data_IF_441872472411
#
_entry.id   IF_441872472411
#
_cell.length_a   1.000
_cell.length_b   1.000
_cell.length_c   1.000
_cell.angle_alpha   90.00
_cell.angle_beta   90.00
_cell.angle_gamma   90.00
#
_symmetry.space_group_name_H-M   'P 1'
#
loop_
_entity.id
_entity.type
_entity.pdbx_description
1 polymer ?
#
# COMPACT_ATOMS: atom_id res chain seq x y z
N UNK A 1 26.66 1.39 -6.57
CA UNK A 1 26.29 -0.07 -7.67
C UNK A 1 27.63 -0.24 -9.11
N UNK A 2 28.38 -0.80 -9.52
CA UNK A 2 28.55 -1.30 -10.40
C UNK A 2 27.95 -2.27 -11.56
N UNK A 3 27.53 -1.80 -12.48
CA UNK A 3 26.70 -2.52 -13.42
C UNK A 3 27.84 -2.89 -14.94
N UNK A 4 28.08 -4.26 -14.52
CA UNK A 4 29.24 -4.11 -15.61
C UNK A 4 28.63 -5.36 -16.83
N UNK A 5 28.21 -4.92 -18.17
CA UNK A 5 27.98 -5.74 -19.48
C UNK A 5 29.10 -6.49 -20.18
N UNK A 6 29.30 -7.79 -20.27
CA UNK A 6 29.79 -7.98 -21.14
C UNK A 6 29.68 -7.85 -22.39
N UNK A 7 30.62 -7.48 -23.29
CA UNK A 7 30.40 -7.51 -24.62
C UNK A 7 28.83 -9.00 -25.28
N UNK A 8 27.93 -8.03 -25.85
CA UNK A 8 27.05 -9.06 -26.18
C UNK A 8 26.09 -9.21 -25.39
N UNK A 9 25.50 -8.56 -24.28
CA UNK A 9 24.16 -8.45 -23.55
C UNK A 9 24.22 -7.40 -23.81
N UNK A 10 22.12 -6.99 -24.05
CA UNK A 10 21.34 -5.44 -23.47
C UNK A 10 21.49 -5.56 -22.24
N UNK A 11 22.23 -4.86 -21.04
CA UNK A 11 21.39 -4.93 -19.53
C UNK A 11 20.38 -3.63 -20.25
N UNK A 12 19.81 -3.46 -18.82
CA UNK A 12 18.03 -3.43 -19.20
C UNK A 12 18.99 -1.76 -18.96
N UNK A 13 18.89 -0.74 -19.81
CA UNK A 13 19.63 0.91 -19.66
C UNK A 13 18.77 2.04 -19.15
N UNK A 14 17.98 1.15 -18.58
CA UNK A 14 16.73 1.99 -17.41
C UNK A 14 17.08 1.59 -15.94
N UNK A 15 17.03 2.70 -15.46
CA UNK A 15 17.26 2.43 -14.45
C UNK A 15 15.57 3.77 -13.65
N UNK A 16 14.46 3.16 -13.26
CA UNK A 16 13.30 3.44 -13.58
C UNK A 16 12.26 3.11 -12.57
N UNK A 17 11.49 4.06 -11.64
CA UNK A 17 10.54 3.53 -10.74
C UNK A 17 10.79 3.05 -9.27
N UNK A 18 11.92 3.59 -8.87
CA UNK A 18 12.75 2.65 -7.87
C UNK A 18 12.60 3.91 -6.68
N UNK A 19 12.77 3.43 -5.55
CA UNK A 19 12.72 4.11 -4.14
C UNK A 19 14.31 3.50 -3.54
N UNK A 20 15.05 4.52 -2.95
CA UNK A 20 16.84 4.23 -2.49
C UNK A 20 16.88 5.29 -1.56
N UNK A 21 17.21 4.42 -0.52
CA UNK A 21 17.53 5.64 0.77
C UNK A 21 18.50 4.85 1.29
N UNK A 22 19.69 6.03 1.32
CA UNK A 22 20.74 5.82 2.30
C UNK A 22 20.67 6.26 3.95
N UNK A 23 20.90 5.38 4.61
CA UNK A 23 21.00 5.89 5.63
C UNK A 23 22.11 6.12 6.44
N UNK A 24 23.18 5.79 5.88
CA UNK A 24 24.78 5.45 6.41
C UNK A 24 25.45 6.87 6.30
N UNK A 25 26.38 7.26 6.43
CA UNK A 25 27.83 8.25 6.47
C UNK A 25 28.18 8.19 5.55
N UNK A 26 27.96 6.98 4.34
CA UNK A 26 28.64 6.49 3.45
C UNK A 26 27.99 7.40 2.13
N UNK A 27 28.29 8.13 0.87
CA UNK A 27 28.20 8.60 -0.15
C UNK A 27 28.05 7.58 -0.95
N UNK A 28 26.45 7.28 -1.64
CA UNK A 28 26.23 6.50 -2.64
C UNK A 28 26.48 7.42 -4.34
N UNK A 29 27.42 7.11 -5.28
CA UNK A 29 27.73 7.83 -6.44
C UNK A 29 27.56 6.92 -7.18
N UNK A 30 26.66 7.68 -8.84
CA UNK A 30 26.75 7.19 -9.99
C UNK A 30 28.31 6.57 -11.03
N UNK A 31 28.25 5.27 -11.39
CA UNK A 31 29.80 5.92 -12.32
C UNK A 31 29.16 4.63 -13.39
N UNK A 32 27.99 5.59 -14.47
CA UNK A 32 27.55 5.08 -15.61
C UNK A 32 28.26 5.91 -17.01
N UNK A 33 28.30 5.46 -17.38
CA UNK A 33 29.62 6.05 -18.92
C UNK A 33 28.92 5.99 -20.24
N UNK A 34 27.29 4.92 -19.48
CA UNK A 34 26.95 4.54 -21.60
C UNK A 34 25.66 5.83 -21.13
N UNK A 35 25.77 6.57 -22.72
CA UNK A 35 25.22 7.48 -23.18
C UNK A 35 23.73 7.25 -23.45
N UNK A 36 23.09 6.22 -23.55
CA UNK A 36 21.58 5.23 -23.71
C UNK A 36 21.10 4.83 -22.27
N UNK A 37 21.91 5.08 -21.27
CA UNK A 37 21.34 4.95 -19.58
C UNK A 37 20.46 6.07 -19.22
N UNK A 38 19.06 5.50 -18.94
CA UNK A 38 18.22 6.68 -18.34
C UNK A 38 17.59 5.75 -16.94
N UNK A 39 18.12 7.18 -16.41
CA UNK A 39 17.57 7.05 -14.72
C UNK A 39 16.05 8.04 -14.81
N UNK A 40 15.23 7.33 -14.80
CA UNK A 40 13.89 8.19 -15.03
C UNK A 40 12.59 8.09 -13.56
N UNK A 41 12.09 8.64 -12.98
CA UNK A 41 10.74 8.19 -12.04
C UNK A 41 11.44 8.02 -10.68
N UNK A 42 12.43 8.01 -10.50
CA UNK A 42 12.95 7.71 -8.66
C UNK A 42 12.65 8.95 -7.57
N UNK A 43 13.10 8.18 -7.10
CA UNK A 43 13.12 8.64 -5.34
C UNK A 43 14.43 8.48 -4.49
N UNK A 44 15.62 9.09 -4.67
CA UNK A 44 16.81 9.11 -4.45
C UNK A 44 17.03 9.93 -2.90
N UNK A 45 17.13 9.05 -1.63
CA UNK A 45 16.59 10.05 -0.04
C UNK A 45 18.15 9.63 0.52
N UNK A 46 18.63 10.62 1.25
CA UNK A 46 19.95 10.53 2.18
C UNK A 46 20.80 11.08 1.20
N UNK A 47 22.21 10.38 1.60
CA UNK A 47 23.63 10.94 0.96
C UNK A 47 23.62 10.06 -0.51
N UNK A 48 23.01 10.19 -1.22
CA UNK A 48 22.96 9.71 -2.48
C UNK A 48 23.19 11.06 -3.94
N UNK A 49 24.25 10.69 -4.73
CA UNK A 49 23.95 11.87 -5.74
C UNK A 49 23.61 11.38 -6.65
N UNK A 50 22.24 12.51 -7.37
CA UNK A 50 21.68 12.34 -8.64
C UNK A 50 22.44 11.99 -10.15
N UNK A 51 22.21 10.92 -10.30
CA UNK A 51 22.50 11.17 -12.11
C UNK A 51 22.41 12.27 -13.13
N UNK A 52 23.31 12.80 -13.43
CA UNK A 52 23.21 14.20 -14.21
C UNK A 52 22.04 14.06 -15.27
N UNK A 53 22.04 12.69 -15.80
CA UNK A 53 20.79 12.29 -16.97
C UNK A 53 19.18 11.67 -16.62
N UNK A 54 19.23 12.26 -15.07
CA UNK A 54 17.84 11.63 -14.48
C UNK A 54 16.78 12.86 -14.33
N UNK A 55 15.92 12.27 -14.98
CA UNK A 55 14.52 12.61 -15.45
C UNK A 55 13.46 12.24 -14.27
N UNK A 56 12.65 13.39 -14.19
CA UNK A 56 11.84 13.00 -13.43
C UNK A 56 11.84 12.28 -11.76
N UNK A 57 13.47 12.57 -11.31
CA UNK A 57 13.77 11.88 -10.07
C UNK A 57 13.84 12.78 -8.82
N UNK A 58 13.52 12.66 -8.08
CA UNK A 58 13.54 13.69 -6.57
C UNK A 58 14.42 12.68 -5.52
N UNK A 59 15.16 14.14 -5.13
CA UNK A 59 16.04 13.62 -3.53
C UNK A 59 15.63 13.69 -2.62
N UNK A 60 14.18 14.69 -2.28
CA UNK A 60 13.74 15.14 -1.08
C UNK A 60 13.81 14.02 -0.10
N UNK A 61 13.21 13.93 0.81
CA UNK A 61 12.84 13.07 1.88
C UNK A 61 11.28 12.27 1.71
N UNK A 62 11.13 10.97 0.94
CA UNK A 62 9.90 10.39 1.00
C UNK A 62 8.94 10.33 2.20
N UNK A 63 8.53 11.50 2.31
CA UNK A 63 7.45 11.68 3.35
C UNK A 63 6.76 10.92 3.40
N UNK A 64 6.63 8.94 3.69
CA UNK A 64 5.78 8.15 3.73
C UNK A 64 5.05 8.48 4.67
N UNK A 65 4.84 9.51 5.40
CA UNK A 65 3.19 10.03 6.07
C UNK A 65 2.80 11.65 5.53
N UNK A 66 1.28 11.59 5.65
CA UNK A 66 0.43 12.37 4.88
C UNK A 66 0.11 13.88 6.01
N UNK A 67 1.16 14.86 6.39
CA UNK A 67 0.90 15.81 6.64
C UNK A 67 -0.29 16.82 5.71
N UNK A 68 -1.68 16.54 5.97
CA UNK A 68 -2.79 17.58 5.22
C UNK A 68 -2.74 17.46 3.87
N UNK A 69 -4.07 16.85 3.69
CA UNK A 69 -4.92 17.38 2.90
C UNK A 69 -4.82 17.88 1.34
N UNK A 70 -4.77 16.90 0.24
CA UNK A 70 -5.94 17.40 -1.08
C UNK A 70 -6.26 16.82 -1.63
N UNK A 71 -8.06 17.36 -1.82
CA UNK A 71 -8.84 17.10 -2.38
C UNK A 71 -8.73 15.75 -3.63
N UNK A 72 -9.11 14.44 -3.95
CA UNK A 72 -9.32 13.94 -5.11
C UNK A 72 -9.97 14.07 -6.35
N UNK A 73 -10.67 14.86 -6.10
CA UNK A 73 -12.55 15.34 -6.64
C UNK A 73 -11.54 16.30 -7.26
N UNK A 74 -10.64 16.74 -8.00
CA UNK A 74 -9.85 17.70 -9.12
C UNK A 74 -9.29 16.30 -9.66
N UNK A 75 -9.12 16.88 -11.03
CA UNK A 75 -8.15 15.45 -11.94
C UNK A 75 -6.99 16.24 -11.60
N UNK A 76 -6.18 15.69 -10.38
CA UNK A 76 -4.83 15.89 -9.84
C UNK A 76 -3.75 15.38 -10.73
N UNK A 77 -3.58 16.68 -11.63
CA UNK A 77 -2.37 16.94 -12.36
C UNK A 77 -1.39 16.79 -11.65
N UNK A 78 -0.90 16.52 -10.37
CA UNK A 78 0.04 16.26 -9.31
C UNK A 78 -0.51 15.39 -8.02
N UNK A 79 0.51 14.32 -8.02
CA UNK A 79 0.23 13.16 -7.38
C UNK A 79 0.47 13.70 -5.13
N UNK A 80 0.14 12.79 -4.43
CA UNK A 80 0.60 13.05 -3.03
C UNK A 80 1.46 13.78 -2.85
N UNK A 81 2.68 13.81 -3.63
CA UNK A 81 3.74 14.55 -3.42
C UNK A 81 3.91 15.89 -3.71
N UNK A 82 2.94 16.43 -4.45
CA UNK A 82 2.36 17.52 -5.79
C UNK A 82 2.96 17.23 -6.85
N UNK A 83 3.86 16.07 -7.29
CA UNK A 83 4.57 16.16 -8.30
C UNK A 83 3.25 15.97 -9.64
N UNK A 84 3.66 15.88 -10.82
CA UNK A 84 2.52 15.62 -11.76
C UNK A 84 2.48 14.03 -12.59
N UNK A 85 1.31 13.57 -11.62
CA UNK A 85 0.71 12.17 -12.03
C UNK A 85 0.88 11.79 -13.56
N UNK A 86 1.35 12.30 -14.02
CA UNK A 86 1.34 11.80 -15.90
C UNK A 86 2.80 11.59 -16.20
N UNK A 87 3.55 11.98 -15.14
CA UNK A 87 5.47 11.49 -15.48
C UNK A 87 5.77 11.12 -13.93
N UNK A 88 5.18 10.99 -12.97
CA UNK A 88 5.47 10.42 -11.50
C UNK A 88 4.53 9.09 -11.69
N UNK A 89 4.72 7.58 -11.79
CA UNK A 89 3.86 6.77 -11.14
C UNK A 89 3.81 6.32 -9.87
N UNK A 90 3.06 6.31 -9.11
CA UNK A 90 3.40 6.25 -7.87
C UNK A 90 3.39 5.07 -7.67
N UNK A 91 4.26 4.09 -7.14
CA UNK A 91 4.27 2.84 -7.11
C UNK A 91 3.42 1.76 -6.09
N UNK A 92 3.21 2.72 -5.01
CA UNK A 92 2.25 1.85 -3.92
C UNK A 92 0.86 1.99 -4.47
N UNK A 93 0.54 2.69 -5.28
CA UNK A 93 -1.09 3.46 -5.39
C UNK A 93 -1.51 2.85 -6.93
N UNK A 94 -0.36 3.12 -7.57
CA UNK A 94 -0.95 2.92 -9.54
C UNK A 94 0.19 2.50 -10.36
N UNK A 95 -0.66 0.56 -10.00
CA UNK A 95 0.14 -0.69 -10.43
C UNK A 95 -0.40 -0.79 -12.14
N UNK A 96 -0.18 0.43 -13.05
CA UNK A 96 0.08 -0.22 -14.23
C UNK A 96 -1.63 -0.22 -15.09
N UNK A 97 -2.36 -0.13 -14.85
CA UNK A 97 -3.87 -0.29 -15.52
C UNK A 97 -4.75 1.00 -15.38
N UNK A 98 -4.67 2.20 -15.77
CA UNK A 98 -5.79 2.90 -15.95
C UNK A 98 -6.16 3.93 -14.83
N UNK A 99 -5.86 5.16 -14.30
CA UNK A 99 -6.69 6.06 -13.30
C UNK A 99 -7.75 5.68 -12.79
N UNK A 100 -7.91 4.63 -11.96
CA UNK A 100 -9.21 4.34 -11.33
C UNK A 100 -9.21 5.04 -9.37
N UNK A 101 -9.14 6.30 -9.32
CA UNK A 101 -9.62 6.94 -8.35
C UNK A 101 -10.65 6.19 -7.06
N UNK A 102 -9.57 6.06 -6.22
CA UNK A 102 -10.46 5.11 -5.11
C UNK A 102 -11.77 5.65 -4.51
N UNK A 103 -12.67 5.01 -4.45
CA UNK A 103 -13.92 5.15 -3.86
C UNK A 103 -14.23 5.29 -2.79
N UNK A 104 -13.10 5.09 -2.26
CA UNK A 104 -12.62 5.83 -0.84
C UNK A 104 -11.55 5.45 -0.39
N UNK A 105 -10.43 6.08 0.73
CA UNK A 105 -9.58 5.66 1.45
C UNK A 105 -9.64 5.66 3.03
N UNK A 106 -8.86 5.08 3.73
CA UNK A 106 -9.26 5.19 4.89
C UNK A 106 -8.26 6.36 5.64
N UNK A 107 -8.38 7.32 6.36
CA UNK A 107 -7.63 8.64 6.52
C UNK A 107 -7.51 8.96 8.14
N UNK A 108 -6.88 7.64 8.84
CA UNK A 108 -6.85 7.52 10.05
C UNK A 108 -5.93 9.07 11.22
N UNK A 109 -5.34 9.53 10.15
CA UNK A 109 -4.21 10.29 10.68
C UNK A 109 -4.63 11.34 11.08
N UNK A 110 -6.14 11.29 10.54
CA UNK A 110 -6.79 12.65 11.26
C UNK A 110 -7.73 12.44 12.52
N UNK A 111 -7.25 11.48 13.30
CA UNK A 111 -7.48 11.07 14.31
C UNK A 111 -9.11 10.69 14.49
N UNK A 112 -9.38 10.26 12.99
CA UNK A 112 -11.31 9.90 12.92
C UNK A 112 -11.75 8.53 12.38
N UNK A 113 -12.35 8.23 12.58
CA UNK A 113 -13.00 6.74 11.71
C UNK A 113 -14.34 7.37 10.74
N UNK A 114 -14.63 8.57 10.57
CA UNK A 114 -15.38 9.20 9.66
C UNK A 114 -15.78 8.13 8.32
N UNK A 115 -17.19 7.29 7.98
CA UNK A 115 -17.41 7.08 6.82
C UNK A 115 -16.90 5.84 7.17
N UNK A 116 -16.84 5.00 8.64
CA UNK A 116 -16.65 3.56 9.03
C UNK A 116 -17.76 3.03 10.23
N UNK A 117 -18.70 2.41 9.76
CA UNK A 117 -19.65 1.88 10.90
C UNK A 117 -18.57 0.96 11.48
N UNK A 118 -18.21 1.32 12.79
CA UNK A 118 -17.90 0.09 14.19
C UNK A 118 -18.63 -0.43 15.16
N UNK A 119 -18.23 -1.86 15.02
CA UNK A 119 -18.96 -2.92 16.48
C UNK A 119 -17.89 -3.45 17.38
N UNK A 120 -18.49 -3.16 18.79
CA UNK A 120 -17.08 -3.34 19.32
C UNK A 120 -15.85 -2.41 20.46
N UNK A 121 -15.12 -2.49 20.71
CA UNK A 121 -14.09 -1.59 20.89
C UNK A 121 -13.30 -1.05 19.26
N UNK A 122 -13.10 -0.35 19.15
CA UNK A 122 -12.27 0.63 17.75
C UNK A 122 -11.81 1.90 18.48
N UNK A 123 -10.58 2.18 18.27
CA UNK A 123 -10.24 3.74 18.81
C UNK A 123 -9.10 4.15 17.33
N UNK A 124 -8.77 5.08 17.53
CA UNK A 124 -7.21 5.45 16.26
C UNK A 124 -6.66 5.94 17.52
N UNK A 125 -5.35 5.05 17.51
CA UNK A 125 -4.50 5.31 18.15
C UNK A 125 -2.89 5.64 17.27
N UNK A 126 -1.54 6.27 17.59
CA UNK A 126 -0.79 6.19 17.16
C UNK A 126 -0.26 5.04 16.47
N UNK A 127 0.03 4.99 15.48
CA UNK A 127 0.38 3.76 14.60
C UNK A 127 1.61 3.20 15.38
N UNK A 128 1.33 1.83 16.26
CA UNK A 128 2.48 0.97 16.64
C UNK A 128 4.17 0.86 16.34
N UNK A 129 4.04 0.91 15.21
CA UNK A 129 5.36 1.10 14.61
C UNK A 129 6.16 2.06 13.91
N UNK A 130 5.00 3.23 14.19
CA UNK A 130 5.96 4.92 13.86
C UNK A 130 6.01 5.31 12.70
N UNK A 131 5.69 4.36 12.00
CA UNK A 131 5.64 4.81 9.96
C UNK A 131 4.49 5.41 9.36
N UNK A 132 3.43 4.85 10.43
CA UNK A 132 2.16 5.73 9.53
C UNK A 132 1.30 6.59 10.34
N UNK A 133 1.75 7.23 10.99
CA UNK A 133 0.94 8.55 12.14
C UNK A 133 -0.17 8.13 12.90
N UNK A 134 -0.90 7.37 12.07
CA UNK A 134 -2.28 6.57 12.96
C UNK A 134 -2.76 5.92 12.24
N UNK A 135 -3.88 4.77 13.67
CA UNK A 135 -4.07 3.42 12.78
C UNK A 135 -5.28 3.35 13.28
N UNK A 136 -5.81 2.73 13.09
CA UNK A 136 -7.39 2.17 13.71
C UNK A 136 -7.09 0.75 14.75
N UNK A 137 -6.86 0.66 15.70
CA UNK A 137 -6.64 -0.51 16.74
C UNK A 137 -8.43 -0.97 16.73
N UNK A 138 -8.29 -2.33 16.49
CA UNK A 138 -9.76 -3.13 16.89
C UNK A 138 -8.90 -3.97 17.87
N UNK A 139 -10.30 -4.04 19.27
CA UNK A 139 -9.93 -5.31 19.93
C UNK A 139 -10.60 -6.34 19.94
N UNK A 140 -9.80 -7.31 20.32
CA UNK A 140 -10.49 -8.87 19.71
C UNK A 140 -12.18 -8.66 19.96
N UNK A 141 -12.81 -9.51 18.74
CA UNK A 141 -14.04 -9.50 18.19
C UNK A 141 -14.51 -7.95 18.29
N UNK A 142 -13.94 -7.10 17.38
CA UNK A 142 -14.39 -6.35 17.12
C UNK A 142 -13.97 -5.90 15.62
N UNK A 143 -14.99 -4.85 14.71
CA UNK A 143 -14.51 -4.66 13.37
C UNK A 143 -15.22 -3.45 12.88
N UNK A 144 -14.72 -2.61 11.85
CA UNK A 144 -15.03 -2.06 10.91
C UNK A 144 -15.73 -2.07 10.06
N UNK A 145 -16.19 -1.13 8.93
CA UNK A 145 -16.99 -1.33 7.96
C UNK A 145 -17.74 -0.62 7.03
N UNK A 146 -17.59 -0.53 5.88
CA UNK A 146 -17.53 0.66 4.98
C UNK A 146 -18.25 0.03 3.78
N UNK A 147 -18.88 1.04 3.43
CA UNK A 147 -19.69 0.78 1.86
C UNK A 147 -18.97 1.02 0.93
N UNK A 148 -19.13 0.46 -0.05
CA UNK A 148 -18.45 0.59 -1.47
C UNK A 148 -19.58 0.20 -3.18
N UNK A 149 -19.13 1.24 -3.90
CA UNK A 149 -20.22 0.88 -4.97
C UNK A 149 -19.26 -0.56 -6.00
N UNK A 150 -20.20 -1.60 -5.69
CA UNK A 150 -19.35 -2.96 -6.86
C UNK A 150 -20.14 -2.73 -7.96
N UNK A 151 -18.36 -2.20 -8.76
CA UNK A 151 -18.66 -1.87 -9.70
C UNK A 151 -18.32 -3.09 -10.82
N UNK A 152 -18.30 -4.65 -10.34
CA UNK A 152 -18.15 -5.59 -10.99
C UNK A 152 -16.68 -6.16 -11.04
N UNK A 153 -15.77 -5.31 -11.25
CA UNK A 153 -14.05 -5.14 -11.10
C UNK A 153 -13.98 -4.26 -10.07
N UNK A 154 -12.60 -4.92 -9.16
CA UNK A 154 -11.96 -3.92 -8.17
C UNK A 154 -10.77 -4.55 -7.58
N UNK A 155 -10.44 -3.61 -7.28
CA UNK A 155 -9.17 -4.16 -6.33
C UNK A 155 -9.13 -3.32 -4.28
N UNK A 156 -9.21 -4.51 -3.12
CA UNK A 156 -9.55 -3.67 -2.13
C UNK A 156 -7.75 -3.70 -1.78
N UNK A 157 -6.90 -2.74 -1.52
CA UNK A 157 -5.47 -3.04 -0.72
C UNK A 157 -5.72 -2.70 1.28
N UNK A 158 -5.38 -3.32 2.01
CA UNK A 158 -5.29 -2.75 3.29
C UNK A 158 -4.01 -3.43 4.01
N UNK A 159 -3.47 -2.57 5.00
CA UNK A 159 -2.36 -2.78 5.47
C UNK A 159 -3.13 -3.25 7.12
N UNK A 160 -2.10 -4.98 7.32
CA UNK A 160 -2.85 -5.01 8.44
C UNK A 160 -1.81 -5.33 9.41
N UNK A 161 -1.93 -4.89 10.41
CA UNK A 161 -0.84 -5.85 12.04
C UNK A 161 -1.85 -6.25 12.73
N UNK A 162 -1.35 -7.80 12.86
CA UNK A 162 -1.70 -8.67 13.77
C UNK A 162 -0.53 -8.63 14.80
N UNK A 163 -0.94 -8.95 16.22
CA UNK A 163 -0.04 -8.89 17.03
C UNK A 163 -0.09 -10.17 17.73
N UNK A 164 -0.88 -11.52 17.67
CA UNK A 164 -1.04 -12.56 17.81
C UNK A 164 -1.11 -13.40 16.41
N UNK A 165 -0.53 -14.63 16.56
CA UNK A 165 -0.37 -15.93 15.65
C UNK A 165 -1.43 -16.99 16.27
N UNK A 166 -1.45 -16.99 17.53
CA UNK A 166 -2.12 -18.02 17.98
C UNK A 166 -3.58 -17.58 18.51
N UNK A 167 -4.82 -17.70 17.80
CA UNK A 167 -6.05 -17.35 18.03
C UNK A 167 -6.72 -18.41 17.33
N UNK A 168 -7.79 -18.63 18.04
CA UNK A 168 -9.08 -19.97 17.55
C UNK A 168 -9.86 -19.33 16.40
N UNK A 169 -10.06 -18.09 16.14
CA UNK A 169 -10.50 -17.17 15.17
C UNK A 169 -10.02 -16.40 14.95
N UNK A 170 -9.03 -16.50 13.32
CA UNK A 170 -8.19 -15.57 12.53
C UNK A 170 -8.93 -14.24 12.20
N UNK A 171 -8.67 -13.49 12.35
CA UNK A 171 -8.59 -11.69 11.82
C UNK A 171 -9.55 -12.44 9.79
N UNK A 172 -10.83 -11.32 9.87
CA UNK A 172 -11.10 -11.63 8.23
C UNK A 172 -11.92 -10.32 7.69
N UNK A 173 -11.25 -10.31 6.37
CA UNK A 173 -11.30 -9.37 5.40
C UNK A 173 -12.78 -10.04 4.56
N UNK A 174 -13.58 -9.27 4.77
CA UNK A 174 -14.97 -9.28 3.63
C UNK A 174 -15.12 -8.61 3.05
N UNK A 175 -15.75 -8.43 1.36
CA UNK A 175 -15.39 -7.50 0.51
C UNK A 175 -16.64 -8.79 -0.49
N UNK A 176 -17.83 -7.78 -0.57
CA UNK A 176 -18.98 -8.25 -1.27
C UNK A 176 -19.48 -9.62 -0.43
N UNK A 177 -19.27 -10.93 -1.40
CA UNK A 177 -19.81 -12.33 -1.20
C UNK A 177 -18.46 -13.03 -0.62
N UNK A 178 -17.37 -12.53 -0.96
CA UNK A 178 -15.86 -12.89 -0.35
C UNK A 178 -15.66 -12.36 0.92
N UNK A 179 -15.48 -13.67 1.62
CA UNK A 179 -14.36 -13.53 2.85
C UNK A 179 -12.96 -14.12 2.79
N UNK A 180 -12.39 -13.51 3.31
CA UNK A 180 -10.78 -13.46 2.83
C UNK A 180 -10.02 -14.29 4.53
N UNK A 181 -9.50 -14.95 4.91
CA UNK A 181 -9.27 -15.31 5.82
C UNK A 181 -7.78 -14.65 6.40
N UNK A 182 -7.30 -14.40 7.28
CA UNK A 182 -6.06 -13.55 7.51
C UNK A 182 -6.04 -14.92 8.70
N UNK A 183 -6.03 -15.85 7.76
CA UNK A 183 -5.04 -17.28 8.86
C UNK A 183 -3.72 -17.52 7.81
N UNK A 184 -2.93 -17.68 8.55
CA UNK A 184 -1.45 -18.30 7.76
C UNK A 184 -0.46 -17.62 7.99
N UNK A 185 -0.71 -16.45 8.41
CA UNK A 185 0.36 -15.19 9.49
C UNK A 185 1.68 -16.60 9.84
N UNK A 186 2.54 -16.39 9.89
CA UNK A 186 3.82 -17.17 9.92
C UNK A 186 4.40 -16.20 11.56
N UNK A 187 5.06 -16.86 12.42
CA UNK A 187 5.33 -16.33 13.53
C UNK A 187 6.34 -14.82 13.45
N UNK A 188 7.02 -15.00 12.12
CA UNK A 188 7.79 -13.91 11.70
C UNK A 188 6.77 -12.61 11.10
N UNK A 189 5.79 -12.83 10.88
CA UNK A 189 4.29 -11.75 10.36
C UNK A 189 4.31 -11.19 11.33
N UNK A 190 4.06 -12.06 12.74
CA UNK A 190 3.05 -10.94 13.91
C UNK A 190 3.81 -9.53 14.33
N UNK A 191 3.67 -8.74 14.57
CA UNK A 191 4.18 -6.95 14.52
C UNK A 191 4.45 -6.49 13.68
N UNK A 192 4.56 -6.74 12.90
CA UNK A 192 4.63 -6.07 11.40
C UNK A 192 3.69 -6.12 10.53
N UNK A 193 3.43 -4.81 9.97
CA UNK A 193 2.64 -4.13 9.28
C UNK A 193 2.86 -5.39 7.44
N UNK A 194 1.45 -5.72 7.39
CA UNK A 194 1.35 -6.59 6.22
C UNK A 194 0.35 -5.97 4.99
N UNK A 195 0.81 -6.20 4.07
CA UNK A 195 -0.72 -5.55 2.84
C UNK A 195 -1.22 -6.50 2.37
N UNK A 196 -2.63 -6.75 2.44
CA UNK A 196 -3.60 -7.27 2.03
C UNK A 196 -4.37 -6.83 0.72
N UNK A 197 -3.86 -7.30 -0.48
CA UNK A 197 -4.70 -7.23 -1.62
C UNK A 197 -5.86 -8.74 -1.94
N UNK A 198 -6.85 -7.45 -2.44
CA UNK A 198 -7.91 -8.31 -2.55
C UNK A 198 -8.89 -7.99 -3.72
N UNK A 199 -8.45 -8.48 -4.67
CA UNK A 199 -9.07 -8.28 -6.55
C UNK A 199 -9.96 -8.82 -7.02
N UNK A 200 -11.11 -8.38 -7.71
CA UNK A 200 -12.55 -9.27 -8.38
C UNK A 200 -11.84 -8.99 -9.92
N UNK A 201 -12.26 -10.07 -10.84
CA UNK A 201 -11.63 -9.49 -12.00
C UNK A 201 -12.13 -10.62 -12.57
N UNK A 202 -13.23 -10.38 -13.66
CA UNK A 202 -13.99 -11.60 -14.40
C UNK A 202 -15.34 -12.16 -13.75
N UNK A 203 -15.46 -11.83 -12.38
CA UNK A 203 -16.27 -12.43 -11.48
C UNK A 203 -15.05 -13.25 -10.58
N UNK A 204 -13.83 -13.47 -11.12
CA UNK A 204 -13.50 -14.30 -10.35
C UNK A 204 -12.51 -13.64 -8.84
N UNK A 205 -12.25 -13.52 -7.54
CA UNK A 205 -11.64 -12.95 -6.36
C UNK A 205 -10.66 -14.16 -6.40
N UNK A 206 -9.84 -13.16 -6.26
CA UNK A 206 -8.16 -13.83 -5.68
C UNK A 206 -7.91 -12.58 -4.45
N UNK A 207 -6.91 -13.21 -3.46
CA UNK A 207 -6.42 -12.51 -2.56
C UNK A 207 -5.15 -13.25 -2.07
N UNK A 208 -4.50 -11.69 -1.85
CA UNK A 208 -2.63 -12.45 -1.41
C UNK A 208 -2.29 -11.54 -0.36
N UNK A 209 -1.44 -11.51 0.73
CA UNK A 209 -0.75 -10.94 1.46
C UNK A 209 1.12 -10.95 0.88
N UNK A 210 1.70 -9.87 0.82
CA UNK A 210 3.18 -9.97 0.25
C UNK A 210 3.44 -11.01 -1.11
N UNK A 211 2.41 -11.55 -1.81
CA UNK A 211 2.85 -12.19 -2.88
C UNK A 211 2.07 -13.56 -2.64
N UNK A 212 2.15 -13.89 -1.33
CA UNK A 212 1.50 -15.24 -0.86
C UNK A 212 -0.07 -15.41 -1.24
N UNK A 213 -0.75 -16.57 -1.29
CA UNK A 213 -2.39 -15.97 -1.35
C UNK A 213 -3.08 -16.80 -0.36
N UNK A 214 -3.82 -16.31 0.12
CA UNK A 214 -4.72 -16.26 1.22
C UNK A 214 -6.19 -17.43 0.54
N UNK A 215 -6.86 -17.70 1.75
CA UNK A 215 -7.81 -18.47 1.71
C UNK A 215 -9.05 -17.27 1.64
N UNK A 216 -10.05 -17.94 0.69
CA UNK A 216 -11.00 -16.94 0.16
C UNK A 216 -12.15 -18.50 1.16
N UNK A 217 -13.57 -17.60 1.43
CA UNK A 217 -15.04 -18.17 1.81
C UNK A 217 -15.87 -17.39 1.47
N UNK A 218 -16.90 -18.05 0.50
CA UNK A 218 -18.08 -17.29 0.51
C UNK A 218 -18.84 -17.50 1.34
N UNK A 219 -18.70 -16.18 1.81
CA UNK A 219 -19.74 -15.26 3.10
C UNK A 219 -19.73 -13.81 3.12
N UNK A 220 -20.69 -13.29 3.11
CA UNK A 220 -20.78 -11.57 3.29
C UNK A 220 -22.43 -11.09 2.47
N UNK A 221 -22.44 -9.77 2.66
CA UNK A 221 -22.93 -8.61 1.71
C UNK A 221 -22.58 -8.29 0.96
N UNK A 222 -23.46 -7.90 -0.33
CA UNK A 222 -22.91 -7.59 -1.21
C UNK A 222 -22.86 -5.84 -1.19
N UNK A 223 -21.99 -4.85 -1.61
CA UNK A 223 -21.51 -4.08 -1.39
C UNK A 223 -20.77 -3.07 0.08
N UNK A 224 -20.47 -4.12 0.93
CA UNK A 224 -19.68 -3.86 2.35
C UNK A 224 -18.35 -4.40 1.96
N UNK A 225 -17.18 -3.36 2.38
CA UNK A 225 -16.15 -4.02 3.13
C UNK A 225 -16.29 -3.80 4.46
N UNK A 226 -15.87 -5.30 5.41
CA UNK A 226 -15.82 -5.36 6.57
C UNK A 226 -14.57 -5.76 7.04
N UNK A 227 -13.92 -5.17 7.95
CA UNK A 227 -12.14 -5.73 8.48
C UNK A 227 -12.86 -6.36 10.17
N UNK A 228 -12.92 -7.60 10.24
CA UNK A 228 -12.82 -7.84 11.46
C UNK A 228 -11.87 -8.78 12.11
N UNK A 229 -11.15 -8.37 13.70
CA UNK A 229 -10.37 -8.37 14.33
C UNK A 229 -9.97 -10.20 14.98
N UNK A 230 -11.09 -11.08 14.61
CA UNK A 230 -11.62 -12.75 15.37
C UNK A 230 -10.92 -12.23 16.52
N UNK A 231 -10.65 -13.14 16.96
CA UNK A 231 -9.95 -13.37 18.31
C UNK A 231 -8.19 -12.18 18.54
N UNK A 232 -7.81 -11.91 17.65
CA UNK A 232 -6.49 -10.97 17.92
C UNK A 232 -7.05 -9.55 18.17
N UNK A 233 -6.32 -8.78 18.57
CA UNK A 233 -6.09 -7.66 18.44
C UNK A 233 -5.19 -7.49 17.30
N UNK A 234 -6.21 -6.55 16.07
CA UNK A 234 -6.03 -6.18 14.74
C UNK A 234 -5.97 -4.73 14.94
N UNK A 235 -4.36 -3.65 14.12
CA UNK A 235 -4.41 -2.65 13.31
C UNK A 235 -4.58 -2.69 11.83
N UNK A 236 -4.98 -1.76 11.94
CA UNK A 236 -5.49 -1.63 10.22
C UNK A 236 -5.04 -0.18 9.96
N UNK A 237 -4.20 0.30 8.84
CA UNK A 237 -3.92 1.28 8.22
C UNK A 237 -3.96 1.03 6.03
N UNK A 238 -3.99 2.57 5.71
CA UNK A 238 -3.71 2.53 4.46
C UNK A 238 -5.01 1.50 3.38
N UNK A 239 -6.46 1.66 3.84
CA UNK A 239 -7.18 0.78 3.13
C UNK A 239 -7.65 1.88 2.33
N UNK A 240 -7.72 0.96 1.03
CA UNK A 240 -8.55 1.69 0.13
C UNK A 240 -9.32 0.63 -1.12
N UNK A 241 -10.01 0.67 -1.72
CA UNK A 241 -10.97 0.41 -2.61
C UNK A 241 -10.37 0.97 -4.22
N UNK A 242 -10.52 0.19 -5.24
CA UNK A 242 -10.61 0.52 -6.75
C UNK A 242 -10.97 0.43 -7.59
N UNK A 243 -12.10 0.85 -8.50
CA UNK A 243 -12.49 -0.20 -9.82
C UNK A 243 -11.44 -0.91 -10.20
N UNK A 244 -11.54 -1.43 -11.45
CA UNK A 244 -10.72 -2.08 -11.72
C UNK A 244 -10.91 -1.96 -13.62
#
# INVERSE_FOLDING_TARGET
>A
MAVFSPSGYKVDTAFTDNILVSTGAGRLAWNVTAADFTVDNNVLYGNIDTNPNATNTITTEPMLAAPGWRDPRRDASADFFSQPTQLHRSIGFYSGEVINQPQWTADFDNGTLQGFVKAGLVDIVPDPAGDLGKSASLAAGSSISRDFEDAGNFRLNVRVLITSDRVEKPAVISIGTAQVVLGGFQSNDVGFWQIVMVTRRDGKVTAEVNGKRLCIRQKGKEGVVKIEAGDAHLFVDEAFIVAL
#
